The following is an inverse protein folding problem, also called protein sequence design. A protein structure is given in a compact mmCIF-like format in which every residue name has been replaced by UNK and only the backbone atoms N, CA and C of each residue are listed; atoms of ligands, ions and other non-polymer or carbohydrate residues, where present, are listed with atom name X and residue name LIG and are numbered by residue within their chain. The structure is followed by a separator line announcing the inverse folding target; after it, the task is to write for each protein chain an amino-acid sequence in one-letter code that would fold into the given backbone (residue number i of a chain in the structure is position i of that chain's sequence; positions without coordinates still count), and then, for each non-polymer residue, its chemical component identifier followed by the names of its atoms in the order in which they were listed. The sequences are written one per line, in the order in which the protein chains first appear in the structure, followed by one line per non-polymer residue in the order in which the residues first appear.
data_IF_000687322628
#
_entry.id   IF_000687322628
#
_cell.length_a   1.000
_cell.length_b   1.000
_cell.length_c   1.000
_cell.angle_alpha   90.00
_cell.angle_beta   90.00
_cell.angle_gamma   90.00
#
_symmetry.space_group_name_H-M   'P 1'
#
loop_
_entity.id
_entity.type
_entity.pdbx_description
1 polymer ?
#
# COMPACT_ATOMS: atom_id res chain seq x y z
N UNK A 1 3.49 -17.48 -38.32
CA UNK A 1 2.79 -17.68 -37.15
C UNK A 1 1.31 -18.36 -36.55
N UNK A 2 0.92 -19.67 -35.65
CA UNK A 2 0.09 -19.21 -36.14
C UNK A 2 -0.56 -18.37 -35.17
N UNK A 3 -1.66 -17.27 -35.65
CA UNK A 3 -2.39 -16.53 -35.42
C UNK A 3 -3.43 -16.70 -33.86
N UNK A 4 -2.58 -16.35 -32.90
CA UNK A 4 -3.94 -16.22 -31.93
C UNK A 4 -4.80 -15.80 -31.48
N UNK A 5 -5.96 -16.76 -31.36
CA UNK A 5 -7.44 -15.70 -31.48
C UNK A 5 -7.11 -15.55 -29.61
N UNK A 6 -7.48 -13.94 -29.06
CA UNK A 6 -7.99 -13.84 -27.97
C UNK A 6 -9.21 -14.46 -27.51
N UNK A 7 -9.11 -15.02 -26.14
CA UNK A 7 -10.64 -15.68 -25.63
C UNK A 7 -10.84 -14.78 -24.57
N UNK A 8 -9.92 -13.94 -23.50
CA UNK A 8 -10.23 -14.02 -22.77
C UNK A 8 -9.06 -12.92 -21.98
N UNK A 9 -9.54 -11.39 -21.07
CA UNK A 9 -8.53 -10.79 -20.83
C UNK A 9 -8.25 -10.43 -19.31
N UNK A 10 -7.58 -10.84 -18.74
CA UNK A 10 -7.28 -10.95 -17.45
C UNK A 10 -6.57 -9.89 -16.78
N UNK A 11 -7.21 -9.32 -15.69
CA UNK A 11 -6.24 -8.08 -15.27
C UNK A 11 -6.97 -8.10 -13.59
N UNK A 12 -6.31 -7.18 -12.37
CA UNK A 12 -6.45 -7.37 -11.64
C UNK A 12 -7.32 -6.76 -10.89
N UNK A 13 -8.33 -7.26 -9.86
CA UNK A 13 -9.29 -7.08 -9.01
C UNK A 13 -9.40 -5.61 -8.29
N UNK A 14 -10.08 -4.64 -8.35
CA UNK A 14 -9.38 -3.50 -7.50
C UNK A 14 -8.36 -2.79 -8.89
N UNK A 15 -8.11 -3.36 -10.03
CA UNK A 15 -7.33 -2.62 -10.74
C UNK A 15 -7.06 -1.28 -11.10
N UNK A 16 -6.25 -0.42 -11.05
CA UNK A 16 -5.90 0.59 -11.30
C UNK A 16 -6.17 1.46 -12.65
N UNK A 17 -6.56 2.69 -12.77
CA UNK A 17 -6.79 3.40 -14.09
C UNK A 17 -5.75 3.06 -15.70
N UNK A 18 -4.58 2.12 -15.36
CA UNK A 18 -3.78 1.85 -15.59
C UNK A 18 -4.49 0.59 -16.47
N UNK A 19 -4.53 -0.35 -15.84
CA UNK A 19 -5.35 -1.57 -16.11
C UNK A 19 -6.55 -1.48 -16.99
N UNK A 20 -7.53 -0.74 -16.72
CA UNK A 20 -8.64 0.03 -17.50
C UNK A 20 -7.84 0.08 -18.21
N UNK A 21 -7.09 1.81 -18.76
CA UNK A 21 -6.92 2.01 -20.11
C UNK A 21 -6.13 1.03 -20.69
N UNK A 22 -5.29 0.27 -20.85
CA UNK A 22 -4.96 -0.74 -20.94
C UNK A 22 -5.63 -1.82 -21.33
N UNK A 23 -6.81 -2.43 -21.02
CA UNK A 23 -7.47 -2.88 -21.75
C UNK A 23 -8.16 -2.30 -22.91
N UNK A 24 -9.13 -0.99 -22.27
CA UNK A 24 -9.39 -0.17 -23.22
C UNK A 24 -8.46 -0.09 -24.84
N UNK A 25 -7.33 0.02 -24.38
CA UNK A 25 -6.54 0.04 -25.88
C UNK A 25 -6.53 -0.76 -26.74
N UNK A 26 -6.61 -2.31 -25.77
CA UNK A 26 -6.11 -3.57 -26.56
C UNK A 26 -7.60 -3.81 -27.04
N UNK A 27 -8.56 -3.44 -26.42
CA UNK A 27 -9.95 -3.62 -27.23
C UNK A 27 -10.09 -3.03 -28.36
N UNK A 28 -9.96 -1.62 -28.35
CA UNK A 28 -10.18 -0.84 -29.58
C UNK A 28 -8.96 -0.72 -30.65
N UNK A 29 -7.84 -0.96 -30.51
CA UNK A 29 -6.66 -0.76 -30.98
C UNK A 29 -5.94 -2.48 -31.88
N UNK A 30 -6.07 -3.27 -30.59
CA UNK A 30 -5.57 -4.33 -30.49
C UNK A 30 -5.80 -5.72 -31.39
N UNK A 31 -7.48 -5.06 -32.41
CA UNK A 31 -7.69 -6.42 -33.21
C UNK A 31 -6.69 -6.95 -33.83
N UNK A 32 -5.90 -6.35 -34.88
CA UNK A 32 -4.91 -6.50 -35.72
C UNK A 32 -4.01 -7.24 -35.11
N UNK A 33 -3.32 -6.82 -33.95
CA UNK A 33 -2.56 -8.21 -33.32
C UNK A 33 -2.37 -9.19 -32.40
N UNK A 34 -4.23 -9.07 -31.92
CA UNK A 34 -4.44 -10.10 -30.77
C UNK A 34 -5.76 -9.89 -31.29
N UNK A 35 -6.22 -10.82 -32.56
CA UNK A 35 -7.42 -11.34 -33.22
C UNK A 35 -8.40 -11.58 -32.44
N UNK A 36 -9.73 -11.29 -32.07
CA UNK A 36 -11.06 -11.19 -30.93
C UNK A 36 -10.62 -10.43 -29.58
N UNK A 37 -9.77 -9.72 -29.30
CA UNK A 37 -9.32 -9.27 -28.25
C UNK A 37 -10.35 -8.08 -27.96
N UNK A 38 -11.03 -7.41 -28.95
CA UNK A 38 -12.36 -6.44 -28.67
C UNK A 38 -13.64 -7.71 -28.45
N UNK A 39 -14.04 -8.47 -28.34
CA UNK A 39 -15.05 -9.41 -28.18
C UNK A 39 -14.57 -9.78 -26.99
N UNK A 40 -13.40 -10.08 -26.34
CA UNK A 40 -12.81 -10.88 -25.02
C UNK A 40 -13.16 -10.81 -24.43
N UNK A 41 -13.88 -11.35 -23.29
CA UNK A 41 -14.49 -11.06 -21.78
C UNK A 41 -13.14 -10.67 -20.76
N UNK A 42 -13.93 -9.82 -20.04
CA UNK A 42 -12.73 -9.33 -18.75
C UNK A 42 -12.78 -10.17 -17.62
N UNK A 43 -11.94 -10.48 -17.22
CA UNK A 43 -11.93 -11.37 -16.16
C UNK A 43 -10.75 -11.08 -14.44
N UNK A 44 -11.70 -10.87 -13.36
CA UNK A 44 -10.90 -9.74 -12.28
C UNK A 44 -10.29 -10.99 -10.97
N UNK A 45 -9.03 -11.14 -11.43
CA UNK A 45 -8.21 -11.41 -10.87
C UNK A 45 -7.50 -11.22 -9.14
N UNK A 46 -7.76 -11.86 -8.65
CA UNK A 46 -7.20 -11.33 -6.97
C UNK A 46 -5.62 -11.19 -7.00
N UNK A 47 -4.77 -10.10 -6.56
CA UNK A 47 -3.35 -9.64 -6.66
C UNK A 47 -2.81 -11.24 -5.25
N UNK A 48 -2.18 -11.91 -6.11
CA UNK A 48 -1.36 -12.90 -5.93
C UNK A 48 -1.88 -14.00 -5.96
N UNK A 49 -3.19 -14.31 -6.81
CA UNK A 49 -3.85 -15.32 -7.40
C UNK A 49 -3.05 -15.95 -8.32
N UNK A 50 -2.28 -15.58 -9.24
CA UNK A 50 -1.30 -15.55 -10.58
C UNK A 50 0.04 -15.94 -9.81
N UNK A 51 0.63 -17.05 -10.16
CA UNK A 51 1.95 -16.49 -10.15
C UNK A 51 3.13 -15.79 -11.08
N UNK A 52 3.42 -14.69 -10.95
CA UNK A 52 4.13 -14.21 -11.67
C UNK A 52 5.35 -14.52 -12.47
N UNK A 53 5.10 -15.34 -13.68
CA UNK A 53 5.71 -16.21 -14.96
C UNK A 53 5.89 -15.73 -16.51
N UNK A 54 6.84 -14.94 -16.46
CA UNK A 54 6.87 -14.61 -18.14
C UNK A 54 6.17 -15.89 -19.14
N UNK A 55 6.79 -17.00 -19.01
CA UNK A 55 7.07 -18.12 -20.27
C UNK A 55 5.83 -18.45 -19.68
N UNK A 56 5.06 -18.82 -18.89
CA UNK A 56 3.58 -19.07 -18.46
C UNK A 56 3.15 -18.21 -18.76
N UNK A 57 2.68 -16.73 -18.76
CA UNK A 57 1.95 -16.14 -19.30
C UNK A 57 1.97 -16.26 -20.86
N UNK A 58 2.89 -15.92 -21.25
CA UNK A 58 2.91 -16.51 -22.83
C UNK A 58 2.08 -17.59 -22.96
N UNK A 59 2.88 -18.48 -22.58
CA UNK A 59 2.07 -19.58 -23.04
C UNK A 59 0.70 -19.79 -22.89
N UNK A 60 0.10 -19.07 -22.11
CA UNK A 60 -1.42 -19.23 -21.51
C UNK A 60 -2.30 -18.17 -23.00
N UNK A 61 -1.00 -17.29 -23.29
CA UNK A 61 -1.40 -16.37 -24.09
C UNK A 61 -1.56 -17.42 -25.79
N UNK A 62 -0.85 -18.06 -25.94
CA UNK A 62 -0.33 -18.75 -26.98
C UNK A 62 -1.15 -19.95 -26.94
N UNK A 63 -1.73 -21.15 -26.49
CA UNK A 63 -2.36 -22.21 -26.08
C UNK A 63 -3.57 -21.96 -25.15
N UNK A 64 -4.02 -20.61 -24.63
CA UNK A 64 -5.76 -20.65 -24.72
C UNK A 64 -6.57 -19.82 -24.96
N UNK A 65 -5.74 -18.44 -25.15
CA UNK A 65 -5.83 -17.28 -25.55
C UNK A 65 -6.44 -16.50 -24.33
N UNK A 66 -5.27 -16.59 -23.50
CA UNK A 66 -5.65 -15.86 -22.29
C UNK A 66 -4.93 -14.51 -22.46
N UNK A 67 -5.02 -13.37 -22.65
CA UNK A 67 -4.20 -12.36 -21.93
C UNK A 67 -4.23 -11.11 -21.02
N UNK A 68 -3.05 -11.43 -20.34
CA UNK A 68 -3.10 -11.13 -18.92
C UNK A 68 -2.40 -9.39 -19.19
N UNK A 69 -3.17 -7.91 -17.93
CA UNK A 69 -2.92 -7.13 -18.11
C UNK A 69 -2.58 -6.43 -16.71
N UNK A 70 -1.76 -5.95 -16.20
CA UNK A 70 -1.01 -5.33 -15.39
C UNK A 70 -0.78 -6.94 -14.42
N UNK A 71 -0.81 -8.13 -14.60
CA UNK A 71 -0.96 -9.17 -14.13
C UNK A 71 0.39 -10.47 -14.59
N UNK A 72 0.90 -11.27 -13.70
CA UNK A 72 0.98 -12.36 -14.37
C UNK A 72 2.69 -12.38 -14.96
N UNK A 73 2.98 -11.50 -15.02
CA UNK A 73 4.80 -11.28 -15.34
C UNK A 73 4.54 -11.37 -17.01
N UNK A 74 3.44 -11.30 -17.75
CA UNK A 74 3.87 -11.19 -19.10
C UNK A 74 3.99 -9.89 -19.69
N UNK A 75 3.95 -9.47 -21.15
CA UNK A 75 4.48 -8.48 -21.75
C UNK A 75 3.84 -7.12 -21.61
N UNK A 76 2.85 -7.42 -20.52
CA UNK A 76 1.95 -6.20 -20.09
C UNK A 76 1.99 -6.20 -18.80
N UNK A 77 2.99 -6.42 -17.95
CA UNK A 77 3.12 -6.39 -16.38
C UNK A 77 4.24 -5.89 -15.99
N UNK A 78 4.33 -5.16 -15.69
CA UNK A 78 5.76 -3.85 -15.07
C UNK A 78 5.90 -4.39 -14.25
N UNK A 79 5.71 -5.01 -13.14
CA UNK A 79 5.99 -5.62 -11.76
C UNK A 79 7.21 -6.62 -11.54
N UNK A 80 8.12 -6.12 -11.24
CA UNK A 80 9.61 -7.36 -11.15
C UNK A 80 8.87 -8.51 -10.60
N UNK A 81 9.46 -9.41 -11.07
CA UNK A 81 9.29 -10.91 -10.49
C UNK A 81 10.78 -11.61 -10.08
N UNK A 82 10.24 -12.95 -9.99
CA UNK A 82 11.65 -13.99 -9.49
C UNK A 82 12.44 -13.83 -11.23
N UNK A 83 12.00 -14.22 -12.14
CA UNK A 83 12.88 -13.52 -13.48
C UNK A 83 12.91 -12.83 -13.89
N UNK A 84 12.57 -11.53 -14.13
CA UNK A 84 12.99 -10.49 -14.35
C UNK A 84 12.91 -9.03 -13.16
N UNK A 85 13.47 -7.93 -13.84
CA UNK A 85 13.44 -6.68 -12.75
C UNK A 85 11.63 -5.81 -13.26
N UNK A 86 11.63 -5.16 -12.83
CA UNK A 86 10.67 -3.75 -13.17
C UNK A 86 10.71 -3.52 -14.09
N UNK A 87 9.97 -3.13 -15.44
CA UNK A 87 9.80 -2.60 -16.94
C UNK A 87 9.57 -1.33 -16.51
N UNK A 88 10.20 -0.79 -17.42
CA UNK A 88 9.77 0.91 -17.03
C UNK A 88 8.76 0.99 -18.02
N UNK A 89 7.84 1.98 -17.42
CA UNK A 89 6.39 2.51 -17.70
C UNK A 89 5.36 1.54 -16.75
N UNK A 90 4.07 1.67 -17.49
CA UNK A 90 2.82 1.19 -16.68
C UNK A 90 2.34 -0.01 -17.70
N UNK A 91 1.74 -0.94 -17.30
CA UNK A 91 0.91 -1.68 -18.37
C UNK A 91 0.54 -0.85 -19.64
N UNK A 92 -0.20 0.12 -19.42
CA UNK A 92 -1.11 0.74 -20.62
C UNK A 92 0.19 1.79 -21.49
N UNK A 93 1.41 2.07 -21.07
CA UNK A 93 2.69 2.40 -21.72
C UNK A 93 2.87 0.97 -22.74
N UNK A 94 3.07 0.06 -21.95
CA UNK A 94 3.53 -1.16 -22.83
C UNK A 94 2.68 -1.68 -23.70
N UNK A 95 1.59 -1.35 -23.64
CA UNK A 95 0.11 -2.08 -24.23
C UNK A 95 0.81 -1.42 -25.55
N UNK A 96 0.91 0.73 -25.15
CA UNK A 96 0.96 1.86 -26.36
C UNK A 96 1.82 1.05 -27.46
N UNK A 97 2.75 1.04 -26.41
CA UNK A 97 4.28 0.84 -27.14
C UNK A 97 3.94 -0.45 -28.29
N UNK A 98 3.70 -1.82 -27.90
CA UNK A 98 3.45 -2.87 -28.46
C UNK A 98 2.53 -2.71 -29.76
N UNK A 99 1.61 -1.69 -29.52
CA UNK A 99 0.23 -1.94 -30.32
C UNK A 99 1.38 -0.73 -31.50
N UNK A 100 2.22 0.23 -31.56
CA UNK A 100 2.36 1.49 -32.13
C UNK A 100 1.65 2.51 -32.05
N UNK A 101 0.58 2.76 -30.82
CA UNK A 101 0.11 3.95 -31.10
C UNK A 101 0.66 4.71 -29.59
N UNK A 102 1.84 4.41 -28.79
CA UNK A 102 2.34 5.76 -28.43
C UNK A 102 2.39 7.22 -28.57
N UNK A 103 2.86 7.22 -30.30
CA UNK A 103 2.49 8.41 -30.67
C UNK A 103 1.76 8.92 -31.04
N UNK A 104 0.46 8.63 -30.84
CA UNK A 104 -1.18 9.14 -31.15
C UNK A 104 -1.32 10.46 -30.28
N UNK A 105 -1.17 11.43 -30.85
CA UNK A 105 -1.55 12.84 -30.57
C UNK A 105 -2.79 13.05 -29.37
N UNK A 106 -3.66 12.09 -30.08
CA UNK A 106 -4.94 11.95 -29.10
C UNK A 106 -4.63 10.88 -27.57
N UNK A 107 -3.83 10.03 -27.69
CA UNK A 107 -3.72 9.34 -26.60
C UNK A 107 -2.84 9.98 -25.84
N UNK A 108 -1.49 10.40 -26.67
CA UNK A 108 -0.57 10.94 -25.19
C UNK A 108 -0.67 11.58 -24.07
N UNK A 109 -1.56 12.57 -23.99
CA UNK A 109 -2.23 13.20 -22.73
C UNK A 109 -3.09 12.22 -21.61
N UNK A 110 -3.84 11.10 -22.02
CA UNK A 110 -4.24 10.28 -21.07
C UNK A 110 -3.14 9.16 -20.87
N UNK A 111 -2.19 8.51 -22.14
CA UNK A 111 -0.88 7.75 -21.50
C UNK A 111 -0.34 8.34 -20.23
N UNK A 112 0.07 9.95 -20.09
CA UNK A 112 1.03 11.01 -19.36
C UNK A 112 0.30 10.59 -17.91
N UNK A 113 -1.20 11.22 -18.14
CA UNK A 113 -2.17 11.18 -16.95
C UNK A 113 -1.89 9.55 -16.25
N UNK A 114 -2.32 8.59 -17.06
CA UNK A 114 -2.25 6.78 -16.52
C UNK A 114 -1.06 6.91 -15.86
N UNK A 115 0.05 6.64 -16.85
CA UNK A 115 1.67 6.69 -16.37
C UNK A 115 1.74 7.84 -14.48
N UNK A 116 1.26 8.91 -14.66
CA UNK A 116 1.86 9.91 -13.67
C UNK A 116 0.80 9.39 -12.02
N UNK A 117 -0.72 9.10 -12.54
CA UNK A 117 -1.44 8.21 -11.55
C UNK A 117 -0.95 6.66 -11.04
N UNK A 118 0.08 5.94 -11.75
CA UNK A 118 0.82 4.64 -11.80
C UNK A 118 1.64 4.98 -10.71
N UNK A 119 2.75 6.34 -11.31
CA UNK A 119 3.68 6.83 -10.34
C UNK A 119 3.25 7.09 -8.51
N UNK A 120 1.81 7.40 -8.39
CA UNK A 120 1.54 7.80 -7.29
C UNK A 120 0.82 9.32 -7.39
N UNK A 121 1.08 9.88 -8.35
CA UNK A 121 0.31 11.34 -8.41
C UNK A 121 -0.97 10.91 -9.27
N UNK A 122 -2.21 10.78 -8.68
CA UNK A 122 -3.44 10.61 -8.48
C UNK A 122 -4.03 12.17 -8.98
N UNK A 123 -3.22 13.18 -8.76
CA UNK A 123 -3.90 14.56 -8.92
C UNK A 123 -4.90 15.21 -8.11
N UNK A 124 -6.29 15.61 -8.04
CA UNK A 124 -6.87 16.41 -7.05
C UNK A 124 -7.54 15.62 -6.82
N UNK A 125 -8.47 15.62 -5.95
CA UNK A 125 -9.84 14.83 -5.62
C UNK A 125 -10.73 14.63 -6.42
N UNK A 126 -11.04 15.43 -7.74
CA UNK A 126 -12.08 15.48 -8.54
C UNK A 126 -11.55 14.89 -9.46
N UNK A 127 -10.48 14.77 -9.86
CA UNK A 127 -9.66 14.07 -11.18
C UNK A 127 -9.87 12.54 -11.25
N UNK A 128 -9.26 12.19 -12.24
CA UNK A 128 -10.27 10.50 -12.74
C UNK A 128 -9.82 9.57 -12.12
N UNK A 129 -7.98 9.71 -11.88
CA UNK A 129 -7.87 8.35 -11.01
C UNK A 129 -8.15 8.54 -9.91
N UNK A 130 -8.52 9.26 -9.01
CA UNK A 130 -9.01 9.75 -7.52
C UNK A 130 -10.32 8.83 -7.54
N UNK A 131 -11.22 9.52 -8.50
CA UNK A 131 -12.45 9.25 -9.17
C UNK A 131 -12.96 8.04 -9.15
N UNK A 132 -11.64 6.86 -10.11
CA UNK A 132 -11.78 5.07 -10.44
C UNK A 132 -11.15 4.54 -8.11
N UNK A 133 -10.35 5.40 -7.60
CA UNK A 133 -10.57 5.14 -6.16
C UNK A 133 -11.53 5.06 -5.38
N UNK A 134 -12.26 6.27 -5.55
CA UNK A 134 -13.64 6.35 -4.81
C UNK A 134 -14.82 5.26 -5.09
N UNK A 135 -15.00 5.22 -6.47
CA UNK A 135 -15.81 3.79 -6.96
C UNK A 135 -15.40 3.03 -6.19
N UNK A 136 -13.86 2.32 -6.09
CA UNK A 136 -13.71 1.24 -5.32
C UNK A 136 -13.68 1.15 -4.02
N UNK A 137 -14.16 2.92 -3.43
CA UNK A 137 -14.53 2.08 -2.12
C UNK A 137 -15.78 2.64 -1.82
N UNK A 138 -16.70 2.88 -2.62
CA UNK A 138 -17.73 2.57 -2.80
C UNK A 138 -18.53 1.07 -3.24
N UNK A 139 -17.44 0.22 -3.38
CA UNK A 139 -17.68 -0.76 -3.42
C UNK A 139 -18.51 -1.43 -4.41
N UNK A 140 -18.64 -0.32 -5.64
CA UNK A 140 -19.11 -0.74 -7.16
C UNK A 140 -18.14 -1.98 -7.34
N UNK A 141 -18.37 -2.47 -8.46
CA UNK A 141 -17.96 -4.03 -9.22
C UNK A 141 -16.79 -3.50 -10.46
N UNK A 142 -16.17 -3.95 -10.06
CA UNK A 142 -14.53 -4.09 -11.50
C UNK A 142 -15.46 -3.85 -12.36
N UNK A 143 -16.31 -5.17 -12.92
CA UNK A 143 -16.80 -4.44 -14.49
C UNK A 143 -17.75 -3.20 -14.50
N UNK A 144 -18.30 -2.35 -13.69
CA UNK A 144 -18.99 -1.20 -13.83
C UNK A 144 -18.17 -0.42 -13.31
N UNK A 145 -17.18 -0.46 -12.64
CA UNK A 145 -15.94 0.45 -12.85
C UNK A 145 -15.12 0.71 -14.59
N UNK A 146 -14.84 -0.65 -15.43
CA UNK A 146 -14.35 -0.72 -16.29
C UNK A 146 -15.03 -0.28 -17.59
N UNK A 147 -16.31 -0.66 -17.49
CA UNK A 147 -17.77 -0.13 -18.96
C UNK A 147 -17.81 1.50 -18.66
N UNK A 148 -18.22 2.40 -17.33
CA UNK A 148 -17.62 3.33 -17.43
C UNK A 148 -16.39 4.44 -17.88
N UNK A 149 -14.97 3.61 -17.56
CA UNK A 149 -14.28 3.91 -17.86
C UNK A 149 -13.96 3.96 -19.27
N UNK A 150 -14.46 3.03 -20.05
CA UNK A 150 -14.44 3.17 -21.70
C UNK A 150 -15.27 4.04 -21.99
N UNK A 151 -16.23 4.30 -21.34
CA UNK A 151 -17.34 5.56 -21.99
C UNK A 151 -16.39 6.87 -21.75
N UNK A 152 -15.71 7.15 -20.68
CA UNK A 152 -14.81 8.17 -20.35
C UNK A 152 -13.61 8.07 -21.27
N UNK A 153 -12.86 7.09 -21.61
CA UNK A 153 -11.35 7.07 -22.23
C UNK A 153 -12.69 7.08 -23.57
N UNK A 154 -13.14 6.51 -24.25
CA UNK A 154 -14.16 6.49 -25.72
C UNK A 154 -14.46 8.54 -26.01
N UNK A 155 -14.59 9.45 -24.89
CA UNK A 155 -14.99 10.97 -25.13
C UNK A 155 -13.72 11.69 -24.93
N UNK A 156 -12.77 10.93 -24.54
CA UNK A 156 -11.65 12.01 -23.82
C UNK A 156 -10.95 11.53 -25.44
N UNK A 157 -10.68 10.19 -25.88
CA UNK A 157 -10.04 9.90 -27.10
C UNK A 157 -10.97 10.71 -28.13
N UNK A 158 -12.01 11.06 -28.53
CA UNK A 158 -12.96 11.37 -29.38
C UNK A 158 -12.45 12.96 -29.43
N UNK A 159 -12.44 13.74 -28.41
CA UNK A 159 -12.05 15.73 -28.32
C UNK A 159 -10.93 15.63 -28.81
N UNK A 160 -10.00 14.87 -28.85
CA UNK A 160 -9.04 15.23 -29.66
C UNK A 160 -7.96 16.40 -28.94
N UNK A 161 -6.90 16.84 -29.22
CA UNK A 161 -6.03 17.50 -28.85
C UNK A 161 -6.18 18.46 -28.16
N UNK A 162 -7.68 19.38 -28.57
CA UNK A 162 -7.96 20.60 -27.94
C UNK A 162 -8.44 20.64 -26.63
N UNK A 163 -8.40 19.86 -26.08
CA UNK A 163 -9.01 19.84 -24.92
C UNK A 163 -7.84 19.40 -23.71
N UNK A 164 -6.78 18.77 -23.99
CA UNK A 164 -5.33 18.70 -23.40
C UNK A 164 -4.83 19.77 -23.02
N UNK A 165 -5.14 21.07 -23.88
CA UNK A 165 -4.17 22.71 -23.11
C UNK A 165 -4.28 22.61 -21.79
N UNK A 166 -5.49 21.92 -21.50
CA UNK A 166 -5.96 22.18 -20.01
C UNK A 166 -4.87 20.92 -19.07
N UNK A 167 -4.35 21.30 -18.00
CA UNK A 167 -3.56 19.91 -16.64
C UNK A 167 -4.97 19.54 -16.22
N UNK A 168 -6.02 19.81 -15.97
CA UNK A 168 -7.19 19.57 -15.60
C UNK A 168 -8.15 18.71 -16.64
N UNK A 169 -8.23 18.34 -17.30
CA UNK A 169 -8.50 18.06 -18.76
C UNK A 169 -9.94 16.68 -18.30
N UNK A 170 -9.28 16.02 -17.20
CA UNK A 170 -10.08 14.52 -16.55
C UNK A 170 -10.27 14.71 -14.91
N UNK A 171 -10.78 16.37 -15.04
CA UNK A 171 -11.66 17.09 -13.61
C UNK A 171 -13.09 16.13 -14.00
N UNK A 172 -13.59 15.90 -13.10
CA UNK A 172 -15.14 15.73 -13.28
C UNK A 172 -15.44 16.73 -14.19
N UNK A 173 -16.24 17.86 -13.64
CA UNK A 173 -16.97 18.91 -14.59
C UNK A 173 -16.24 18.69 -16.10
N UNK A 174 -15.12 19.10 -16.40
CA UNK A 174 -14.73 18.50 -17.85
C UNK A 174 -15.12 17.40 -18.63
N UNK A 175 -15.31 16.40 -17.87
CA UNK A 175 -15.33 15.06 -18.02
C UNK A 175 -16.96 15.15 -18.57
N UNK A 176 -18.01 15.89 -17.66
CA UNK A 176 -19.31 15.68 -18.45
C UNK A 176 -19.59 17.06 -19.22
N UNK A 177 -18.80 17.44 -19.21
CA UNK A 177 -18.57 18.67 -20.61
C UNK A 177 -18.55 17.67 -22.00
N UNK A 178 -17.18 16.95 -21.90
CA UNK A 178 -16.81 15.93 -22.99
C UNK A 178 -18.00 14.93 -23.13
N UNK A 179 -18.78 14.39 -22.41
CA UNK A 179 -19.73 13.60 -22.29
C UNK A 179 -20.74 13.98 -22.72
N UNK A 180 -21.20 15.14 -22.96
CA UNK A 180 -22.29 16.19 -23.28
C UNK A 180 -21.85 16.69 -24.71
N UNK A 181 -20.89 17.62 -25.20
CA UNK A 181 -20.31 17.69 -26.05
C UNK A 181 -20.12 16.91 -27.86
N UNK A 182 -19.95 15.84 -26.95
CA UNK A 182 -19.57 14.48 -28.29
C UNK A 182 -21.28 13.80 -28.99
N UNK A 183 -22.34 14.36 -28.13
CA UNK A 183 -23.96 13.76 -28.64
C UNK A 183 -23.67 12.32 -28.95
N UNK A 184 -22.49 11.93 -28.87
CA UNK A 184 -22.47 10.11 -28.61
C UNK A 184 -23.57 9.55 -27.38
N UNK A 185 -23.67 10.52 -26.51
CA UNK A 185 -24.07 9.65 -25.45
C UNK A 185 -25.30 10.35 -24.82
N UNK A 186 -26.63 9.72 -24.31
CA UNK A 186 -27.86 10.13 -24.38
C UNK A 186 -28.21 10.68 -22.80
N UNK A 187 -28.60 12.12 -22.96
CA UNK A 187 -28.69 13.00 -21.77
C UNK A 187 -28.57 12.30 -20.33
N UNK A 188 -29.27 10.84 -20.63
CA UNK A 188 -29.93 9.90 -19.43
C UNK A 188 -28.85 9.08 -18.71
N UNK A 189 -28.16 8.47 -19.80
CA UNK A 189 -26.34 7.79 -19.39
C UNK A 189 -25.45 8.65 -18.98
N UNK A 190 -25.42 9.67 -19.24
CA UNK A 190 -24.53 11.04 -18.46
C UNK A 190 -24.92 11.14 -17.03
N UNK A 191 -26.19 11.50 -16.93
CA UNK A 191 -26.88 11.62 -15.56
C UNK A 191 -26.47 10.97 -14.64
N UNK A 192 -26.64 9.13 -15.24
CA UNK A 192 -26.50 8.40 -14.42
C UNK A 192 -25.28 7.82 -13.92
N UNK A 193 -24.62 8.32 -15.16
CA UNK A 193 -22.94 8.69 -14.63
C UNK A 193 -22.72 9.25 -13.66
N UNK A 194 -22.97 10.53 -14.22
CA UNK A 194 -22.08 11.63 -12.86
C UNK A 194 -23.21 11.49 -11.41
N UNK A 195 -24.31 10.42 -11.36
CA UNK A 195 -24.95 9.88 -10.34
C UNK A 195 -24.25 9.40 -9.45
N UNK A 196 -23.87 8.08 -9.92
CA UNK A 196 -22.84 7.11 -9.85
C UNK A 196 -21.53 7.90 -9.05
N UNK A 197 -20.55 9.04 -9.92
CA UNK A 197 -19.49 9.01 -9.30
C UNK A 197 -19.59 10.18 -8.21
N UNK A 198 -20.75 11.21 -7.66
CA UNK A 198 -20.80 11.90 -6.68
C UNK A 198 -21.39 10.91 -5.61
N UNK A 199 -22.13 10.04 -5.79
CA UNK A 199 -22.63 9.35 -4.87
C UNK A 199 -21.14 8.55 -4.45
N UNK A 200 -20.11 7.89 -5.27
CA UNK A 200 -19.16 7.52 -4.72
C UNK A 200 -17.97 8.22 -4.03
N UNK A 201 -18.13 9.73 -4.35
CA UNK A 201 -17.89 10.74 -4.26
C UNK A 201 -18.33 10.99 -2.33
N UNK A 202 -19.27 11.35 -2.31
CA UNK A 202 -20.20 11.11 -0.98
C UNK A 202 -19.93 9.96 0.31
N UNK A 203 -19.92 9.43 -0.35
CA UNK A 203 -19.33 8.12 0.32
C UNK A 203 -18.04 7.98 1.37
N UNK A 204 -16.97 7.91 0.48
CA UNK A 204 -15.62 8.15 0.04
C UNK A 204 -15.18 9.19 1.23
N UNK A 205 -15.97 10.51 1.15
CA UNK A 205 -16.12 11.59 2.12
C UNK A 205 -16.71 11.79 3.13
N UNK A 206 -17.72 10.48 3.36
CA UNK A 206 -18.32 10.30 4.80
C UNK A 206 -17.13 9.50 5.41
N UNK A 207 -16.79 8.28 4.90
CA UNK A 207 -15.30 7.75 5.49
C UNK A 207 -14.31 8.19 6.36
N UNK A 208 -14.31 9.27 5.24
CA UNK A 208 -13.02 10.16 6.06
C UNK A 208 -13.16 10.96 6.91
N UNK A 209 -14.48 11.73 7.07
CA UNK A 209 -15.46 12.20 7.98
C UNK A 209 -15.57 11.40 9.05
N UNK A 210 -15.48 9.52 9.34
CA UNK A 210 -15.86 9.38 10.53
C UNK A 210 -14.23 8.97 10.60
N UNK A 211 -13.50 8.52 10.06
CA UNK A 211 -12.21 8.21 10.56
C UNK A 211 -11.16 9.64 11.59
N UNK A 212 -11.64 10.61 10.87
CA UNK A 212 -11.24 11.50 11.37
C UNK A 212 -11.85 11.91 13.18
N UNK A 213 -13.45 11.54 12.95
CA UNK A 213 -14.09 11.67 14.67
C UNK A 213 -13.06 10.82 15.10
N UNK A 214 -13.42 9.19 14.84
CA UNK A 214 -12.69 8.38 15.16
C UNK A 214 -11.22 8.69 15.79
N UNK A 215 -10.59 9.04 15.01
CA UNK A 215 -8.99 9.69 15.47
C UNK A 215 -8.91 10.64 16.40
N UNK A 216 -9.85 11.95 15.92
CA UNK A 216 -9.80 13.00 17.07
C UNK A 216 -10.18 12.14 18.39
N UNK A 217 -10.99 11.41 19.12
CA UNK A 217 -12.37 10.27 19.98
C UNK A 217 -10.49 9.74 20.29
N UNK A 218 -9.75 9.48 19.36
CA UNK A 218 -8.76 8.13 20.11
C UNK A 218 -7.70 8.57 21.28
N UNK A 219 -7.37 7.64 21.91
CA UNK A 219 -6.07 7.80 22.72
C UNK A 219 -4.97 8.54 21.85
N UNK A 220 -4.46 9.47 22.41
CA UNK A 220 -3.47 10.13 22.40
C UNK A 220 -1.97 9.94 23.45
N UNK A 221 -0.87 9.16 22.80
CA UNK A 221 0.27 9.21 24.05
C UNK A 221 1.39 10.14 23.47
N UNK A 222 2.46 10.93 24.00
CA UNK A 222 3.55 11.47 24.08
C UNK A 222 4.48 10.56 24.45
N UNK A 223 5.79 10.36 24.17
CA UNK A 223 7.02 9.74 24.31
C UNK A 223 8.58 10.88 23.37
N UNK A 224 9.49 10.67 24.27
CA UNK A 224 10.61 11.29 23.57
C UNK A 224 11.62 10.35 22.59
N UNK A 225 11.45 10.71 21.39
CA UNK A 225 12.30 10.28 20.78
C UNK A 225 13.63 11.48 20.76
N UNK A 226 15.04 10.89 20.89
CA UNK A 226 16.21 11.94 20.75
C UNK A 226 15.74 13.69 20.90
N UNK A 227 15.15 14.09 22.10
CA UNK A 227 14.75 14.97 22.80
C UNK A 227 13.56 15.44 21.75
N UNK A 228 13.02 14.67 20.74
CA UNK A 228 12.17 15.13 19.98
C UNK A 228 10.61 14.60 20.69
N UNK A 229 9.42 15.23 20.29
CA UNK A 229 8.20 14.59 21.16
C UNK A 229 7.30 14.00 20.14
N UNK A 230 7.67 12.37 20.30
CA UNK A 230 6.59 11.70 19.20
C UNK A 230 5.32 11.68 19.45
N UNK A 231 4.08 11.88 18.89
CA UNK A 231 2.76 11.70 19.26
C UNK A 231 2.24 10.17 18.51
N UNK A 232 1.66 9.30 19.60
CA UNK A 232 1.33 8.46 19.35
C UNK A 232 -0.37 8.52 19.12
N UNK A 233 -0.81 7.81 17.84
CA UNK A 233 -2.42 7.52 18.44
C UNK A 233 -2.63 6.31 18.21
N UNK A 234 -3.76 5.86 19.13
CA UNK A 234 -3.90 4.49 19.47
C UNK A 234 -5.17 4.44 19.26
N UNK A 235 -5.60 4.11 18.06
CA UNK A 235 -7.19 3.87 17.33
C UNK A 235 -7.86 1.85 17.25
N UNK A 236 -8.78 1.89 17.58
CA UNK A 236 -9.45 0.72 17.32
C UNK A 236 -10.44 1.14 16.08
N UNK A 237 -10.38 0.43 15.39
CA UNK A 237 -11.28 0.56 13.82
C UNK A 237 -11.00 -0.19 12.76
N UNK A 238 -11.61 -0.88 11.88
CA UNK A 238 -11.17 -1.02 10.73
C UNK A 238 -11.56 -0.13 9.61
N UNK A 239 -11.95 1.27 9.68
CA UNK A 239 -11.67 1.87 8.64
C UNK A 239 -10.61 2.48 8.17
N UNK A 240 -10.67 2.07 7.18
CA UNK A 240 -8.62 1.89 6.32
C UNK A 240 -8.35 3.30 5.91
N UNK A 241 -8.75 4.59 6.03
CA UNK A 241 -8.75 5.87 6.14
C UNK A 241 -8.18 6.67 7.15
N UNK A 242 -8.38 5.62 8.72
CA UNK A 242 -7.66 6.13 9.72
C UNK A 242 -6.15 6.52 9.70
N UNK A 243 -5.42 6.18 8.95
CA UNK A 243 -4.13 6.24 8.77
C UNK A 243 -3.75 7.76 7.86
N UNK A 244 -4.77 7.82 6.85
CA UNK A 244 -4.87 8.90 6.30
C UNK A 244 -4.93 10.19 7.13
N UNK A 245 -5.72 10.44 8.07
CA UNK A 245 -6.36 10.95 8.60
C UNK A 245 -5.36 11.19 10.25
N UNK A 246 -4.70 10.31 10.73
CA UNK A 246 -3.82 10.46 11.91
C UNK A 246 -2.81 11.06 10.93
N UNK A 247 -2.27 10.77 9.95
CA UNK A 247 -1.06 11.42 9.22
C UNK A 247 -1.42 13.27 9.35
N UNK A 248 -2.85 13.41 8.66
CA UNK A 248 -2.79 14.42 8.48
C UNK A 248 -3.13 15.47 9.77
N UNK A 249 -3.44 14.84 10.67
CA UNK A 249 -3.61 15.42 12.19
C UNK A 249 -2.12 15.60 12.79
N UNK A 250 -1.11 15.10 12.39
CA UNK A 250 0.32 15.12 12.64
C UNK A 250 0.63 14.62 13.78
N UNK A 251 0.25 12.90 13.71
CA UNK A 251 0.30 12.04 14.85
C UNK A 251 1.70 11.26 13.82
N UNK A 252 2.68 10.99 14.79
CA UNK A 252 4.49 10.57 14.36
C UNK A 252 4.28 9.07 14.09
N UNK A 253 3.33 8.48 15.11
CA UNK A 253 3.27 7.16 15.11
C UNK A 253 1.30 6.86 14.84
N UNK A 254 1.23 5.62 14.43
CA UNK A 254 -0.65 4.83 14.70
C UNK A 254 -0.35 3.71 15.07
N UNK A 255 -0.62 3.39 16.46
CA UNK A 255 -1.14 2.08 16.30
C UNK A 255 -2.83 1.60 16.49
N UNK A 256 -3.14 1.07 15.34
CA UNK A 256 -3.85 0.62 14.92
C UNK A 256 -4.77 -1.10 15.49
N UNK A 257 -5.89 -1.50 16.01
CA UNK A 257 -6.33 -2.05 16.29
C UNK A 257 -7.63 -2.76 15.71
N UNK A 258 -7.93 -3.67 14.57
CA UNK A 258 -8.90 -3.95 14.07
C UNK A 258 -9.50 -4.93 14.81
N UNK A 259 -11.19 -4.84 14.41
CA UNK A 259 -12.41 -5.36 15.04
C UNK A 259 -11.75 -6.89 15.54
N UNK A 260 -11.32 -7.73 14.43
CA UNK A 260 -10.75 -9.30 14.37
C UNK A 260 -9.69 -9.00 15.64
N UNK A 261 -8.88 -7.70 15.78
CA UNK A 261 -8.19 -7.84 16.96
C UNK A 261 -6.62 -7.82 16.90
N UNK A 262 -6.76 -7.92 15.04
CA UNK A 262 -5.12 -7.45 14.05
C UNK A 262 -4.70 -6.46 14.79
N UNK A 263 -3.03 -6.47 14.57
CA UNK A 263 -3.17 -4.86 15.43
C UNK A 263 -1.74 -4.49 14.11
N UNK A 264 -1.62 -3.43 13.75
CA UNK A 264 -0.38 -2.14 13.00
C UNK A 264 0.17 -1.27 13.82
N UNK A 265 1.10 -1.03 13.18
CA UNK A 265 1.79 0.11 13.78
C UNK A 265 2.55 0.58 12.40
N UNK A 266 2.32 1.88 12.25
CA UNK A 266 2.36 2.66 11.38
C UNK A 266 3.58 3.77 11.47
N UNK A 267 5.00 3.96 11.77
CA UNK A 267 6.29 5.40 11.49
C UNK A 267 4.79 6.44 10.76
N UNK A 268 4.07 7.20 11.03
CA UNK A 268 4.00 8.08 9.92
C UNK A 268 4.60 9.37 9.62
N UNK A 269 6.15 9.55 10.33
CA UNK A 269 6.80 10.28 9.96
C UNK A 269 8.08 9.52 10.02
N UNK A 270 8.43 9.89 9.09
CA UNK A 270 9.54 8.99 8.20
C UNK A 270 10.96 9.04 8.61
N UNK A 271 11.05 9.74 9.96
CA UNK A 271 12.39 9.63 10.91
C UNK A 271 12.49 8.53 11.63
N UNK A 272 10.88 8.13 12.11
CA UNK A 272 11.11 7.08 13.13
C UNK A 272 11.54 5.29 12.98
N UNK A 273 12.07 4.84 13.25
CA UNK A 273 12.01 3.57 13.11
C UNK A 273 11.64 2.71 13.77
N UNK A 274 10.96 1.44 13.76
CA UNK A 274 10.37 0.58 14.30
C UNK A 274 11.17 -0.82 14.69
N UNK A 275 12.55 -0.75 13.96
CA UNK A 275 13.33 -1.70 14.55
C UNK A 275 13.64 -2.64 15.40
N UNK A 276 13.93 -1.81 16.93
CA UNK A 276 14.01 -1.59 18.29
C UNK A 276 12.21 -2.00 18.91
N UNK A 277 11.17 -1.58 18.04
CA UNK A 277 10.16 -1.81 18.55
C UNK A 277 9.74 -3.31 18.35
N UNK A 278 9.98 -3.97 16.81
CA UNK A 278 9.88 -4.82 16.69
C UNK A 278 10.63 -6.06 17.26
N UNK A 279 11.62 -6.25 17.66
CA UNK A 279 12.49 -7.00 19.04
C UNK A 279 11.59 -6.91 19.85
N UNK A 280 11.09 -5.51 20.62
CA UNK A 280 9.87 -5.72 21.58
C UNK A 280 8.94 -6.92 21.74
N UNK A 281 8.65 -6.30 21.13
CA UNK A 281 6.96 -7.17 20.63
C UNK A 281 7.53 -8.80 20.33
N UNK A 282 8.49 -8.98 18.92
CA UNK A 282 8.12 -10.28 19.14
C UNK A 282 9.22 -11.06 19.91
N UNK A 283 9.75 -10.95 21.15
CA UNK A 283 10.62 -11.14 22.48
C UNK A 283 9.17 -11.53 23.22
N UNK A 284 7.99 -10.31 23.45
CA UNK A 284 6.79 -10.27 24.32
C UNK A 284 5.95 -11.51 24.00
N UNK A 285 5.44 -11.54 22.30
CA UNK A 285 4.87 -12.74 21.84
C UNK A 285 5.41 -14.13 21.73
N UNK A 286 6.96 -13.94 22.10
CA UNK A 286 7.66 -15.51 22.11
C UNK A 286 7.25 -16.10 23.63
N UNK A 287 7.40 -14.77 24.54
CA UNK A 287 7.17 -15.05 26.09
C UNK A 287 5.51 -15.41 26.50
N UNK A 288 4.87 -14.75 25.53
CA UNK A 288 3.07 -15.12 25.81
C UNK A 288 2.81 -16.80 25.29
N UNK A 289 3.46 -17.07 24.48
CA UNK A 289 3.22 -18.40 24.00
C UNK A 289 4.39 -19.28 25.08
N UNK A 290 5.22 -19.06 25.96
CA UNK A 290 5.92 -19.90 26.90
C UNK A 290 7.24 -20.68 25.40
N UNK A 291 7.49 -19.96 24.61
CA UNK A 291 8.34 -20.74 24.09
C UNK A 291 9.43 -19.57 23.32
N UNK A 292 10.81 -19.83 24.18
CA UNK A 292 11.71 -18.78 23.24
C UNK A 292 12.10 -19.62 21.36
N UNK A 293 12.18 -19.03 20.35
CA UNK A 293 12.46 -19.81 19.56
C UNK A 293 13.63 -18.87 18.78
N UNK A 294 13.69 -17.95 19.10
CA UNK A 294 14.49 -16.82 17.94
C UNK A 294 15.12 -15.73 19.66
N UNK A 295 16.69 -16.02 19.45
CA UNK A 295 17.23 -15.20 20.60
C UNK A 295 18.11 -14.29 20.23
N UNK A 296 18.48 -14.25 19.08
CA UNK A 296 19.36 -13.02 18.17
C UNK A 296 18.67 -12.15 18.04
N UNK A 297 19.47 -11.26 18.39
CA UNK A 297 18.40 -9.30 18.34
C UNK A 297 18.64 -9.25 16.95
N UNK A 298 19.27 -9.04 16.13
CA UNK A 298 19.80 -9.31 14.68
C UNK A 298 18.45 -9.76 13.48
N UNK A 299 18.49 -11.23 13.95
CA UNK A 299 17.47 -11.99 13.39
C UNK A 299 15.50 -11.33 13.76
N UNK A 300 15.73 -11.03 14.69
CA UNK A 300 14.27 -10.17 15.73
C UNK A 300 14.44 -8.87 14.96
N UNK A 301 15.46 -8.35 14.19
CA UNK A 301 14.93 -6.98 13.73
C UNK A 301 14.77 -7.26 11.97
N UNK A 302 14.91 -8.63 11.44
CA UNK A 302 14.63 -8.53 10.00
C UNK A 302 13.56 -8.06 9.70
N UNK A 303 13.37 -7.76 8.59
CA UNK A 303 12.29 -7.69 7.54
C UNK A 303 11.20 -9.59 7.38
N UNK A 304 9.82 -9.13 7.76
CA UNK A 304 9.46 -10.36 6.76
C UNK A 304 9.23 -10.86 8.44
N UNK A 305 8.58 -12.36 8.56
CA UNK A 305 8.51 -13.02 9.96
C UNK A 305 9.55 -13.79 10.41
N UNK A 306 9.33 -13.77 11.57
CA UNK A 306 10.62 -14.48 12.44
C UNK A 306 10.06 -15.49 13.15
N UNK A 307 10.24 -16.75 13.48
CA UNK A 307 10.40 -18.23 13.75
C UNK A 307 10.13 -17.70 15.64
N UNK A 308 8.78 -18.32 16.57
CA UNK A 308 8.48 -17.95 17.56
C UNK A 308 7.55 -16.55 17.58
N UNK A 309 7.42 -15.71 16.53
CA UNK A 309 6.52 -14.51 16.49
C UNK A 309 6.03 -14.17 15.24
N UNK A 310 5.52 -15.25 14.41
CA UNK A 310 5.25 -15.88 13.16
C UNK A 310 4.00 -14.07 13.18
N UNK A 311 3.50 -13.79 14.28
CA UNK A 311 2.30 -13.05 14.40
C UNK A 311 2.50 -11.73 13.86
N UNK A 312 4.06 -11.19 13.76
CA UNK A 312 4.64 -10.01 13.55
C UNK A 312 5.48 -9.62 12.49
N UNK A 313 5.09 -9.35 11.12
CA UNK A 313 5.83 -9.10 9.76
C UNK A 313 6.06 -7.38 9.17
N UNK A 314 7.46 -7.62 9.61
CA UNK A 314 8.37 -6.18 9.55
C UNK A 314 8.33 -6.08 8.08
N UNK A 315 7.46 -5.09 7.20
CA UNK A 315 7.64 -4.77 5.66
C UNK A 315 8.47 -4.07 5.53
N UNK A 316 8.85 -2.99 6.13
CA UNK A 316 9.84 -1.89 6.17
C UNK A 316 9.72 -1.22 7.39
N UNK A 317 11.27 -1.11 7.69
CA UNK A 317 11.37 0.29 9.02
C UNK A 317 10.39 1.10 9.04
N UNK A 318 9.37 1.24 8.76
CA UNK A 318 8.43 2.30 9.16
C UNK A 318 6.93 1.08 9.37
N UNK A 319 6.71 0.15 8.96
CA UNK A 319 5.32 -0.51 9.22
C UNK A 319 5.94 -1.97 9.53
N UNK A 320 5.10 -2.26 10.70
CA UNK A 320 5.06 -3.46 11.71
C UNK A 320 3.54 -4.01 11.31
N UNK A 321 2.89 -5.38 11.19
CA UNK A 321 2.04 -5.84 10.72
C UNK A 321 1.55 -6.79 11.94
N UNK A 322 0.79 -7.29 12.22
CA UNK A 322 0.01 -8.41 12.52
C UNK A 322 -1.38 -8.68 11.80
N UNK A 323 -0.92 -9.19 10.73
CA UNK A 323 -2.31 -8.84 9.83
C UNK A 323 -1.98 -7.66 8.99
N UNK A 324 -3.09 -8.17 7.88
CA UNK A 324 -3.05 -6.89 6.77
C UNK A 324 -4.57 -6.98 5.61
N UNK A 325 -5.28 -6.29 5.43
CA UNK A 325 -6.29 -6.37 4.13
C UNK A 325 -5.78 -7.91 3.27
N UNK A 326 -4.82 -7.15 3.20
CA UNK A 326 -3.92 -8.35 1.45
C UNK A 326 -3.56 -9.46 2.32
N UNK A 327 -3.78 -9.94 3.78
CA UNK A 327 -3.16 -10.96 4.52
C UNK A 327 -4.21 -11.55 5.40
N UNK A 328 -5.11 -12.27 4.60
CA UNK A 328 -6.64 -12.99 5.59
C UNK A 328 -5.77 -13.95 6.46
N UNK A 329 -6.29 -14.26 7.31
CA UNK A 329 -6.33 -15.67 8.14
C UNK A 329 -5.10 -15.35 9.05
N UNK A 330 -4.14 -14.39 9.31
CA UNK A 330 -3.05 -14.19 10.42
C UNK A 330 -3.82 -14.09 11.37
N UNK A 331 -3.18 -15.04 12.60
CA UNK A 331 -3.67 -14.49 14.00
C UNK A 331 -3.24 -13.52 14.83
N UNK A 332 -4.28 -12.90 15.30
CA UNK A 332 -4.32 -11.67 16.27
C UNK A 332 -3.12 -12.07 17.59
N UNK A 333 -2.16 -11.10 17.31
CA UNK A 333 -1.48 -10.89 18.75
C UNK A 333 -2.33 -11.33 19.81
N UNK A 334 -1.52 -12.25 20.83
CA UNK A 334 -2.23 -12.78 21.96
C UNK A 334 -1.79 -10.88 23.29
N UNK A 335 -1.15 -9.90 22.66
CA UNK A 335 -0.55 -9.22 23.30
C UNK A 335 -1.72 -7.70 23.45
N UNK A 336 -1.97 -8.01 24.67
CA UNK A 336 -3.35 -6.34 24.86
C UNK A 336 -2.81 -5.33 24.46
N UNK A 337 -3.39 -4.23 24.19
CA UNK A 337 -3.03 -3.15 23.21
C UNK A 337 -2.22 -2.19 24.32
N UNK A 338 -2.10 -1.93 25.74
CA UNK A 338 -1.51 -1.44 26.52
C UNK A 338 0.13 -2.17 26.31
N UNK A 339 0.37 -3.54 26.37
CA UNK A 339 1.13 -4.15 26.29
C UNK A 339 2.54 -3.96 24.84
N UNK A 340 0.97 -3.82 23.80
CA UNK A 340 1.93 -3.20 22.36
C UNK A 340 2.65 -1.34 22.77
N UNK A 341 1.63 -0.94 22.92
CA UNK A 341 1.75 0.37 23.22
C UNK A 341 3.31 0.57 24.41
N UNK A 342 3.16 -0.21 25.14
CA UNK A 342 4.23 -0.50 25.90
C UNK A 342 5.66 -0.50 24.96
N UNK A 343 5.93 -2.07 24.29
CA UNK A 343 6.43 -1.90 23.25
C UNK A 343 7.23 -0.50 22.73
N UNK A 344 6.20 0.00 21.90
CA UNK A 344 6.22 1.38 21.26
C UNK A 344 7.01 1.86 21.91
N UNK A 345 6.39 2.60 23.27
CA UNK A 345 7.23 3.40 24.26
C UNK A 345 8.83 3.35 24.26
N UNK A 346 8.51 1.68 24.97
CA UNK A 346 10.17 1.26 24.91
C UNK A 346 11.39 1.54 23.97
N UNK A 347 10.48 0.99 22.82
CA UNK A 347 11.44 0.90 21.20
C UNK A 347 12.03 2.87 20.59
N UNK A 348 10.98 3.42 20.35
CA UNK A 348 10.95 4.64 20.07
C UNK A 348 11.84 5.56 21.13
N UNK A 349 11.85 5.64 22.45
CA UNK A 349 11.85 6.23 23.65
C UNK A 349 14.11 6.13 23.70
N UNK A 350 14.51 7.29 23.29
CA UNK A 350 15.50 7.31 23.51
C UNK A 350 16.15 7.05 24.73
N UNK A 351 15.56 7.50 25.80
CA UNK A 351 15.34 7.82 26.97
C UNK A 351 15.01 6.41 28.05
N UNK A 352 14.99 5.88 27.77
CA UNK A 352 13.62 4.41 27.95
C UNK A 352 14.87 3.54 28.38
N UNK A 353 14.67 3.23 29.63
CA UNK A 353 15.75 2.63 30.89
C UNK A 353 15.03 1.71 32.18
N UNK A 354 14.98 0.28 32.43
CA UNK A 354 14.03 0.01 33.46
C UNK A 354 14.27 0.86 34.82
N UNK A 355 13.03 0.51 35.25
CA UNK A 355 13.17 1.88 36.82
C UNK A 355 14.40 1.44 37.81
N UNK A 356 15.11 0.38 37.70
CA UNK A 356 16.29 -0.34 38.74
C UNK A 356 17.62 0.53 38.03
N UNK A 357 18.08 0.74 36.60
CA UNK A 357 18.91 1.20 35.81
C UNK A 357 18.83 2.57 35.51
N UNK A 358 18.11 2.71 35.58
CA UNK A 358 17.71 4.70 34.85
C UNK A 358 18.36 5.38 35.40
N UNK A 359 18.74 5.70 36.24
CA UNK A 359 19.83 7.02 36.90
C UNK A 359 21.39 6.73 36.15
N UNK A 360 21.98 5.75 36.16
CA UNK A 360 23.04 5.50 35.36
C UNK A 360 22.97 5.18 33.95
N UNK A 361 21.79 4.15 33.24
CA UNK A 361 21.44 3.85 32.15
C UNK A 361 21.49 5.13 31.11
N UNK A 362 21.08 6.67 31.83
CA UNK A 362 20.77 7.92 31.02
C UNK A 362 21.83 8.37 31.30
N UNK A 363 23.19 8.37 32.07
CA UNK A 363 24.27 8.52 32.09
C UNK A 363 25.18 8.01 31.00
N UNK A 364 24.71 6.73 30.32
CA UNK A 364 25.69 6.13 29.11
C UNK A 364 26.10 4.94 29.74
N UNK A 365 26.07 4.98 30.80
CA UNK A 365 26.67 3.58 32.37
C UNK A 365 25.74 2.35 32.09
N UNK A 366 26.14 1.24 31.92
CA UNK A 366 25.43 -0.17 32.62
C UNK A 366 25.71 -0.59 33.11
N UNK A 367 25.21 -0.65 34.37
CA UNK A 367 25.78 -1.34 35.47
C UNK A 367 25.33 -2.53 35.91
N UNK A 368 24.91 -3.44 34.74
CA UNK A 368 23.96 -4.90 34.67
C UNK A 368 25.40 -5.57 34.88
N UNK A 369 24.75 -7.02 35.85
CA UNK A 369 25.98 -8.15 35.78
C UNK A 369 24.88 -9.14 36.00
N UNK A 370 25.42 -10.31 35.94
CA UNK A 370 24.97 -11.53 36.23
C UNK A 370 23.73 -11.52 37.56
N UNK A 371 24.54 -11.35 38.35
CA UNK A 371 23.48 -11.05 39.89
C UNK A 371 22.03 -9.39 39.46
N UNK A 372 22.69 -9.02 38.54
CA UNK A 372 21.46 -7.68 38.42
C UNK A 372 21.24 -8.28 36.71
N UNK A 373 20.70 -8.40 36.94
CA UNK A 373 20.02 -8.73 35.22
C UNK A 373 19.27 -7.54 34.92
N UNK A 374 19.04 -6.78 33.45
CA UNK A 374 18.01 -5.66 33.13
C UNK A 374 17.15 -6.42 32.38
N UNK A 375 16.08 -5.75 32.71
CA UNK A 375 14.81 -6.74 32.11
C UNK A 375 14.39 -6.04 30.64
N UNK A 376 15.58 -5.13 30.08
CA UNK A 376 16.03 -4.84 28.45
C UNK A 376 16.96 -5.37 28.09
N UNK A 377 18.08 -6.30 28.65
CA UNK A 377 19.00 -7.53 27.66
C UNK A 377 18.33 -8.00 26.85
N UNK A 378 17.33 -8.75 26.95
CA UNK A 378 16.55 -9.59 26.11
C UNK A 378 16.23 -8.93 24.79
N UNK A 379 16.23 -7.65 24.48
CA UNK A 379 16.32 -7.06 23.68
C UNK A 379 17.19 -6.21 22.74
N UNK A 380 18.37 -6.30 23.04
CA UNK A 380 19.91 -5.89 22.61
C UNK A 380 19.85 -4.62 22.12
N UNK A 381 19.23 -4.26 22.42
CA UNK A 381 18.87 -2.20 21.85
C UNK A 381 20.36 -2.05 21.86
N UNK A 382 20.88 -1.27 20.50
CA UNK A 382 21.71 -0.31 20.22
C UNK A 382 23.04 0.32 20.94
N UNK A 383 21.73 1.19 21.68
CA UNK A 383 21.75 2.16 22.59
C UNK A 383 22.82 1.35 24.27
N UNK A 384 22.14 0.41 24.52
CA UNK A 384 22.39 -0.67 25.52
C UNK A 384 24.14 -1.45 25.13
N UNK A 385 24.29 -2.08 23.80
CA UNK A 385 25.10 -2.23 23.65
C UNK A 385 26.28 -1.07 23.92
N UNK A 386 26.04 0.23 23.36
CA UNK A 386 27.08 1.32 23.42
C UNK A 386 27.36 1.30 24.95
N UNK A 387 25.88 1.96 25.94
CA UNK A 387 26.66 1.85 27.72
C UNK A 387 27.47 1.11 27.73
N UNK A 388 26.85 -0.43 27.09
CA UNK A 388 28.13 -1.51 28.02
C UNK A 388 29.37 -1.16 27.61
N UNK A 389 29.65 -1.23 26.37
CA UNK A 389 30.54 -0.70 25.68
C UNK A 389 31.51 0.06 26.34
N UNK A 390 31.36 1.47 26.40
CA UNK A 390 31.35 2.79 27.36
C UNK A 390 32.43 2.41 28.73
N UNK A 391 31.18 1.52 29.64
CA UNK A 391 31.48 1.10 31.02
C UNK A 391 32.15 -0.16 30.79
N UNK A 392 32.52 -0.75 30.33
CA UNK A 392 34.13 -1.65 29.90
C UNK A 392 35.05 -0.99 29.60
N UNK A 393 35.54 -0.25 28.66
CA UNK A 393 36.41 1.17 29.00
C UNK A 393 36.77 1.74 29.84
N UNK A 394 36.15 2.36 30.86
CA UNK A 394 36.82 2.76 31.89
C UNK A 394 36.69 2.24 33.02
N UNK A 395 36.30 0.57 32.98
CA UNK A 395 36.89 -0.19 34.38
C UNK A 395 38.09 -0.93 33.55
N UNK A 396 38.31 -1.07 32.50
CA UNK A 396 39.51 -1.16 31.82
C UNK A 396 40.83 -0.17 32.24
N UNK A 397 40.62 1.23 31.95
CA UNK A 397 41.31 2.37 32.60
C UNK A 397 41.39 2.28 33.84
N UNK A 398 41.02 1.74 35.00
CA UNK A 398 40.78 2.11 36.29
C UNK A 398 41.49 1.16 36.62
N UNK A 399 42.61 -0.37 36.05
CA UNK A 399 43.02 -1.85 36.68
C UNK A 399 44.55 -1.41 35.86
#
# INVERSE_FOLDING_TARGET
MKVIRVNELLTHKKGHIDEYFGVWQLKRFGEEIFPGVEEAPINYLKTGSVEPNPTKTESLLRDEGKLYVGIGGGCFDEHANAFRGRLEGCASSLIAEYLGIQDDPKLKPILEMVKRADNGDNGKYYHYPNIIKQLQLARHSDKMIMELSFIIFDAMYAAGTDIFNNKDFHALPKIMRLLEVEGKYESELVMQLVTIILDAISIARNEYLEARDIVASSMSELVDCNEQPVRIAVVQSDNFRVMAVARNMGYDILLLRQEGGNTQIFALNPNINLDEVTVVLRVAEQKMKGTTLTTNFDTLRNEGKVRGAEEWHLESSQMLLNGSINAEGVTPTQLKIEQVLTAIKIGVDSNSCPKKFASKCRQGFCDTTRKKVCSFYPYGFKRCRENRFVTLKEKEGKK
#
